data_IF_233838808164
#
_entry.id   IF_233838808164
#
_cell.length_a   1.000
_cell.length_b   1.000
_cell.length_c   1.000
_cell.angle_alpha   90.00
_cell.angle_beta   90.00
_cell.angle_gamma   90.00
#
_symmetry.space_group_name_H-M   'P 1'
#
loop_
_entity.id
_entity.type
_entity.pdbx_description
1 polymer ?
#
# COMPACT_ATOMS: atom_id res chain seq x y z
N UNK A 1 7.65 11.58 12.86
CA UNK A 1 6.81 10.44 13.43
C UNK A 1 6.63 9.14 12.03
N UNK A 2 6.40 8.01 12.38
CA UNK A 2 6.02 7.06 11.61
C UNK A 2 4.67 6.80 12.04
N UNK A 3 4.20 7.15 10.68
CA UNK A 3 2.25 7.42 10.78
C UNK A 3 2.11 5.80 10.15
N UNK A 4 0.54 5.64 10.51
CA UNK A 4 -0.27 4.36 10.20
C UNK A 4 -0.86 4.51 9.42
N UNK A 5 -1.01 4.02 8.50
CA UNK A 5 -2.34 4.16 6.97
C UNK A 5 -2.98 2.71 6.92
N UNK A 6 -4.59 3.43 6.92
CA UNK A 6 -5.36 2.15 6.43
C UNK A 6 -6.05 2.29 5.42
N UNK A 7 -5.34 0.93 4.44
CA UNK A 7 -6.09 1.51 3.35
C UNK A 7 -6.27 0.15 2.67
N UNK A 8 -7.55 0.34 2.07
CA UNK A 8 -8.31 -0.86 1.25
C UNK A 8 -7.53 -1.32 0.16
N UNK A 9 -7.66 -2.48 0.17
CA UNK A 9 -7.19 -3.30 -1.23
C UNK A 9 -8.50 -3.57 -1.61
N UNK A 10 -8.14 -4.59 -3.22
CA UNK A 10 -9.13 -5.11 -3.92
C UNK A 10 -9.03 -6.72 -3.31
N UNK A 11 -9.93 -7.21 -3.37
CA UNK A 11 -9.74 -8.76 -2.92
C UNK A 11 -8.91 -9.78 -3.64
N UNK A 12 -8.61 -9.27 -4.88
CA UNK A 12 -8.18 -10.31 -5.71
C UNK A 12 -6.92 -10.14 -5.90
N UNK A 13 -5.97 -8.93 -5.09
CA UNK A 13 -4.87 -8.92 -4.64
C UNK A 13 -4.75 -9.71 -2.90
N UNK A 14 -5.10 -9.45 -2.67
CA UNK A 14 -5.35 -9.66 -1.17
C UNK A 14 -4.28 -11.20 -0.66
N UNK A 15 -4.42 -11.95 -1.50
CA UNK A 15 -3.69 -13.40 -1.67
C UNK A 15 -2.13 -13.18 -1.70
N UNK A 16 -1.85 -12.43 -2.82
CA UNK A 16 -0.35 -12.40 -3.28
C UNK A 16 -0.22 -11.41 -2.25
N UNK A 17 -0.66 -10.42 -1.77
CA UNK A 17 -0.29 -9.01 -0.83
C UNK A 17 0.20 -10.45 0.68
N UNK A 18 -0.71 -11.40 1.41
CA UNK A 18 -0.50 -12.30 2.13
C UNK A 18 1.02 -13.07 1.97
N UNK A 19 1.07 -14.16 0.87
CA UNK A 19 2.01 -14.36 0.71
C UNK A 19 3.12 -13.85 0.02
N UNK A 20 3.28 -12.14 -0.11
CA UNK A 20 4.48 -11.67 0.00
C UNK A 20 5.11 -11.38 -1.64
N UNK A 21 4.30 -12.20 -2.35
CA UNK A 21 4.61 -12.22 -4.23
C UNK A 21 4.19 -10.97 -4.75
N UNK A 22 3.72 -10.11 -4.25
CA UNK A 22 3.10 -8.64 -4.16
C UNK A 22 3.66 -7.77 -3.57
N UNK A 23 4.52 -7.20 -3.55
CA UNK A 23 5.36 -6.29 -2.53
C UNK A 23 5.30 -5.06 -2.63
N UNK A 24 4.68 -4.47 -3.87
CA UNK A 24 4.64 -3.04 -3.71
C UNK A 24 2.86 -2.52 -4.38
N UNK A 25 2.24 -0.71 -3.95
CA UNK A 25 1.37 -0.72 -4.67
C UNK A 25 1.75 0.80 -5.12
N UNK A 26 0.81 1.21 -6.38
CA UNK A 26 0.59 2.44 -6.53
C UNK A 26 -0.16 3.20 -6.29
N UNK A 27 -0.16 4.24 -5.59
CA UNK A 27 -1.46 5.06 -4.63
C UNK A 27 -1.43 6.94 -5.21
N UNK A 28 -2.11 7.60 -4.84
CA UNK A 28 -2.17 8.62 -4.93
C UNK A 28 -1.45 8.96 -3.98
N UNK A 29 -0.13 9.82 -3.34
CA UNK A 29 0.10 10.62 -2.34
C UNK A 29 -0.40 11.33 -1.84
N UNK A 30 -1.79 11.11 -1.51
CA UNK A 30 -2.76 12.41 -0.75
C UNK A 30 -2.25 11.90 0.97
N UNK A 31 -1.42 11.37 1.59
CA UNK A 31 -1.74 11.09 2.93
C UNK A 31 -0.15 11.49 3.26
N UNK A 32 0.82 12.10 2.29
CA UNK A 32 2.21 12.06 2.13
C UNK A 32 3.10 11.39 3.07
N UNK A 33 2.78 10.13 2.25
CA UNK A 33 3.35 8.50 3.18
C UNK A 33 5.16 9.06 2.82
N UNK A 34 5.50 8.21 4.09
CA UNK A 34 7.17 8.05 4.17
C UNK A 34 7.90 6.78 4.32
N UNK A 35 8.73 6.88 4.14
CA UNK A 35 9.82 5.09 4.41
C UNK A 35 9.58 5.53 5.54
N UNK A 36 9.25 4.13 6.40
CA UNK A 36 9.02 3.64 7.37
C UNK A 36 7.83 3.42 8.06
N UNK A 37 6.77 4.31 6.96
CA UNK A 37 5.17 4.30 7.69
C UNK A 37 4.40 2.70 7.63
N UNK A 38 3.76 2.88 7.98
CA UNK A 38 3.05 1.70 8.58
C UNK A 38 1.95 1.20 7.76
N UNK A 39 1.46 0.76 6.65
CA UNK A 39 0.41 0.38 5.87
C UNK A 39 -0.60 -0.86 6.62
N UNK A 40 -1.98 -0.65 6.76
CA UNK A 40 -2.46 -1.64 6.97
C UNK A 40 -3.17 -2.16 5.69
N UNK A 41 -3.64 -3.18 5.02
CA UNK A 41 -3.78 -3.33 3.80
C UNK A 41 -5.29 -4.13 4.00
N UNK A 42 -6.71 -3.68 3.87
CA UNK A 42 -7.42 -4.67 4.18
C UNK A 42 -8.33 -4.99 2.79
N UNK A 43 -8.76 -6.00 2.95
CA UNK A 43 -9.55 -6.76 1.72
C UNK A 43 -10.85 -5.81 2.02
N UNK A 44 -11.36 -5.26 0.98
CA UNK A 44 -12.27 -4.52 0.68
C UNK A 44 -13.45 -5.04 -0.71
N UNK A 45 -14.32 -5.09 -0.81
CA UNK A 45 -15.38 -5.43 -1.77
C UNK A 45 -16.28 -3.92 -1.62
N UNK A 46 -16.92 -3.71 -2.38
CA UNK A 46 -17.47 -2.23 -2.62
C UNK A 46 -19.32 -2.84 -2.34
N UNK A 47 -19.31 -3.76 -2.18
CA UNK A 47 -20.82 -4.18 -2.07
C UNK A 47 -21.19 -5.29 -0.52
N UNK A 48 -19.80 -5.46 -0.49
CA UNK A 48 -20.20 -6.12 0.62
C UNK A 48 -19.05 -5.39 2.20
N UNK A 49 -18.28 -4.64 1.83
CA UNK A 49 -17.06 -4.12 3.07
C UNK A 49 -16.06 -4.62 3.03
N UNK A 50 -15.90 -4.38 4.57
CA UNK A 50 -14.21 -4.74 4.55
C UNK A 50 -14.87 -6.67 4.79
N UNK A 51 -13.68 -7.19 4.13
CA UNK A 51 -14.06 -8.91 3.93
C UNK A 51 -13.73 -9.53 5.08
N UNK A 52 -12.15 -8.84 5.60
CA UNK A 52 -11.47 -9.68 6.82
C UNK A 52 -10.42 -8.79 7.44
N UNK A 53 -9.80 -8.98 8.43
CA UNK A 53 -8.60 -8.36 8.83
C UNK A 53 -7.50 -8.25 7.91
N UNK A 54 -6.79 -6.75 8.01
CA UNK A 54 -5.68 -6.29 7.35
C UNK A 54 -4.48 -6.99 7.37
N UNK A 55 -3.41 -7.00 6.70
CA UNK A 55 -2.11 -7.22 6.71
C UNK A 55 -1.43 -6.29 6.86
N UNK A 56 0.06 -6.15 7.95
CA UNK A 56 0.51 -4.95 8.49
C UNK A 56 1.78 -4.93 6.98
N UNK A 57 2.25 -3.99 6.80
CA UNK A 57 3.78 -4.04 5.90
C UNK A 57 4.00 -2.59 5.99
N UNK A 58 5.60 -2.36 6.21
CA UNK A 58 6.53 -1.19 6.14
C UNK A 58 6.50 -1.00 4.78
N UNK A 59 6.64 0.67 4.75
CA UNK A 59 7.15 1.16 3.10
C UNK A 59 8.77 1.34 3.47
N UNK A 60 9.40 0.33 2.92
CA UNK A 60 10.91 0.56 2.99
C UNK A 60 11.36 1.39 1.51
N UNK A 61 10.55 1.78 0.92
CA UNK A 61 10.86 3.13 -0.71
C UNK A 61 9.17 3.07 -0.67
N UNK A 62 10.04 4.43 -1.73
CA UNK A 62 8.80 5.04 -2.27
C UNK A 62 9.13 5.53 -3.64
N UNK A 63 8.39 5.27 -4.71
CA UNK A 63 8.98 5.77 -6.33
C UNK A 63 8.14 7.00 -6.72
N UNK A 64 8.45 8.58 -6.13
CA UNK A 64 7.63 9.42 -6.87
C UNK A 64 7.93 9.54 -8.51
N UNK A 65 6.58 10.18 -8.81
CA UNK A 65 6.03 10.42 -9.97
C UNK A 65 7.12 11.47 -11.03
N UNK A 66 8.14 11.83 -10.23
CA UNK A 66 8.95 12.81 -10.52
C UNK A 66 10.07 12.03 -11.43
N UNK A 67 10.26 10.92 -10.67
CA UNK A 67 11.50 9.89 -11.08
C UNK A 67 10.88 8.99 -12.09
N UNK A 68 9.83 8.88 -12.18
CA UNK A 68 9.03 7.98 -13.65
C UNK A 68 8.35 8.10 -14.38
N UNK A 69 8.24 8.68 -15.35
CA UNK A 69 7.25 9.01 -16.60
C UNK A 69 5.84 8.51 -16.49
N UNK A 70 6.03 6.75 -16.52
CA UNK A 70 5.33 5.65 -15.95
C UNK A 70 4.01 5.86 -14.50
N UNK A 71 4.24 6.73 -13.79
CA UNK A 71 3.06 7.31 -12.66
C UNK A 71 3.01 9.04 -13.51
N UNK A 72 1.32 8.53 -13.07
CA UNK A 72 0.35 9.55 -13.25
C UNK A 72 1.21 10.70 -12.13
N UNK A 73 0.78 12.40 -12.52
CA UNK A 73 1.66 13.35 -11.45
C UNK A 73 0.38 13.11 -9.71
N UNK A 74 1.40 13.42 -9.27
CA UNK A 74 0.85 12.76 -7.80
C UNK A 74 0.85 11.49 -7.18
N UNK A 75 1.26 10.42 -8.27
CA UNK A 75 1.16 9.05 -7.63
C UNK A 75 2.24 8.50 -7.39
N UNK A 76 2.76 8.17 -6.45
CA UNK A 76 4.08 6.97 -5.96
C UNK A 76 3.24 5.65 -5.93
N UNK A 77 4.51 5.03 -5.86
CA UNK A 77 4.60 3.41 -6.01
C UNK A 77 5.23 3.22 -4.43
N UNK A 78 4.58 2.59 -3.84
CA UNK A 78 5.12 2.17 -2.55
C UNK A 78 5.60 0.69 -2.05
N UNK A 79 6.89 0.65 -2.13
CA UNK A 79 7.18 -0.81 -1.86
C UNK A 79 7.41 -1.09 -0.19
N UNK A 80 7.01 -2.51 -0.22
CA UNK A 80 6.65 -2.90 0.95
C UNK A 80 7.92 -4.29 1.33
N UNK A 81 8.37 -3.98 2.59
CA UNK A 81 9.18 -4.71 3.57
C UNK A 81 8.42 -5.84 4.20
N UNK A 82 8.73 -6.78 4.70
CA UNK A 82 8.50 -7.50 6.27
C UNK A 82 8.03 -6.24 7.51
N UNK A 83 6.59 -6.43 7.93
CA UNK A 83 6.30 -5.72 8.88
C UNK A 83 7.63 -5.81 10.18
N UNK A 84 8.32 -5.27 10.92
CA UNK A 84 9.21 -5.65 12.23
C UNK A 84 8.43 -6.41 12.97
#
# INVERSE_FOLDING_TARGET
MRATHELKVSPVYYGSLVDRTKTAEVRLNDRCYQVGDICVLRPYNKSLGFLSEGIVREITHILYHQEFEGLAPNYVMLSFGAAP
#
